data_IF_608395179954
#
_entry.id   IF_608395179954
#
_cell.length_a   1.000
_cell.length_b   1.000
_cell.length_c   1.000
_cell.angle_alpha   90.00
_cell.angle_beta   90.00
_cell.angle_gamma   90.00
#
_symmetry.space_group_name_H-M   'P 1'
#
loop_
_entity.id
_entity.type
_entity.pdbx_description
1 polymer ?
#
# COMPACT_ATOMS: atom_id res chain seq x y z
N UNK A 1 -1.45 40.38 13.31
CA UNK A 1 -2.52 41.02 14.27
C UNK A 1 -3.79 40.05 14.41
N UNK A 2 -3.79 40.08 15.59
CA UNK A 2 -4.91 39.02 15.95
C UNK A 2 -6.25 39.09 15.18
N UNK A 3 -6.72 37.85 14.55
CA UNK A 3 -7.87 37.68 13.81
C UNK A 3 -9.11 38.09 14.61
N UNK A 4 -9.81 38.96 14.47
CA UNK A 4 -11.18 39.00 14.59
C UNK A 4 -12.31 37.98 14.38
N UNK A 5 -13.07 37.65 15.61
CA UNK A 5 -14.01 36.75 15.52
C UNK A 5 -14.88 37.06 14.47
N UNK A 6 -14.62 36.10 13.45
CA UNK A 6 -15.54 35.60 12.18
C UNK A 6 -17.00 35.87 12.91
N UNK A 7 -18.32 36.44 12.33
CA UNK A 7 -19.58 36.35 12.58
C UNK A 7 -20.05 34.83 12.43
N UNK A 8 -20.60 34.18 13.14
CA UNK A 8 -20.96 33.25 13.18
C UNK A 8 -22.34 33.07 12.63
N UNK A 9 -22.55 32.64 11.00
CA UNK A 9 -23.21 32.54 9.66
C UNK A 9 -24.73 32.29 10.65
N UNK A 10 -25.61 32.77 10.91
CA UNK A 10 -27.33 32.39 10.98
C UNK A 10 -27.47 31.77 10.41
N UNK A 11 -27.64 30.34 10.33
CA UNK A 11 -28.18 29.41 9.56
C UNK A 11 -30.01 29.86 9.30
N UNK A 12 -29.85 30.84 7.98
CA UNK A 12 -31.37 31.15 7.49
C UNK A 12 -32.60 30.18 7.35
N UNK A 13 -33.36 30.29 8.74
CA UNK A 13 -34.58 28.95 8.89
C UNK A 13 -35.62 29.75 7.78
N UNK A 14 -36.24 28.83 6.85
CA UNK A 14 -37.34 28.70 6.08
C UNK A 14 -38.71 29.74 6.68
N UNK A 15 -38.40 31.27 5.72
CA UNK A 15 -39.50 32.51 6.25
C UNK A 15 -41.04 31.63 6.17
N UNK A 16 -41.60 30.66 6.26
CA UNK A 16 -42.71 30.12 6.32
C UNK A 16 -43.70 30.13 7.87
N UNK A 17 -42.75 30.14 8.82
CA UNK A 17 -43.29 30.06 10.31
C UNK A 17 -43.16 31.52 11.31
N UNK A 18 -44.26 31.91 11.33
CA UNK A 18 -44.24 33.30 12.18
C UNK A 18 -43.91 33.06 13.10
N UNK A 19 -42.98 32.17 13.91
CA UNK A 19 -43.28 31.71 15.61
C UNK A 19 -41.49 32.36 15.92
N UNK A 20 -42.23 32.46 17.33
CA UNK A 20 -40.56 32.58 18.13
C UNK A 20 -39.53 31.84 18.19
N UNK A 21 -38.50 32.37 18.14
CA UNK A 21 -36.88 31.36 17.96
C UNK A 21 -37.05 30.22 18.90
N UNK A 22 -36.32 29.10 18.26
CA UNK A 22 -36.50 28.00 18.67
C UNK A 22 -36.08 28.10 20.53
N UNK A 23 -36.85 27.64 21.55
CA UNK A 23 -36.05 27.71 22.39
C UNK A 23 -35.33 26.55 23.12
N UNK A 24 -34.67 25.26 22.42
CA UNK A 24 -33.54 24.67 22.79
C UNK A 24 -33.46 24.26 21.43
N UNK A 25 -31.84 23.69 21.32
CA UNK A 25 -31.23 23.29 20.31
C UNK A 25 -30.48 22.22 20.58
N UNK A 26 -30.72 20.93 20.35
CA UNK A 26 -29.96 19.69 20.25
C UNK A 26 -29.32 19.55 19.23
N UNK A 27 -28.08 18.82 19.31
CA UNK A 27 -26.88 18.60 18.48
C UNK A 27 -26.68 16.92 18.87
N UNK A 28 -27.10 15.91 17.63
CA UNK A 28 -26.78 14.70 17.72
C UNK A 28 -25.53 14.54 16.48
N UNK A 29 -24.93 14.11 17.32
CA UNK A 29 -23.61 12.92 16.58
C UNK A 29 -23.46 11.79 16.42
N UNK A 30 -24.16 11.20 16.95
CA UNK A 30 -23.45 9.95 17.18
C UNK A 30 -23.98 8.81 15.80
N UNK A 31 -23.79 7.74 15.67
CA UNK A 31 -23.65 6.95 14.80
C UNK A 31 -24.10 5.19 15.82
N UNK A 32 -24.89 4.88 16.23
CA UNK A 32 -26.22 5.46 15.82
C UNK A 32 -27.16 6.30 16.38
N UNK A 33 -27.98 7.16 16.21
CA UNK A 33 -28.19 8.57 16.49
C UNK A 33 -28.98 8.58 18.37
N UNK A 34 -28.90 8.65 18.89
CA UNK A 34 -29.64 8.96 19.86
C UNK A 34 -30.28 9.84 20.26
N UNK A 35 -30.95 10.42 19.19
CA UNK A 35 -32.18 11.40 19.58
C UNK A 35 -33.31 10.92 18.27
N UNK A 36 -34.56 10.55 18.99
CA UNK A 36 -35.17 10.36 18.12
C UNK A 36 -35.35 11.64 16.66
N UNK A 37 -35.86 11.63 15.38
CA UNK A 37 -35.89 12.42 14.35
C UNK A 37 -37.82 13.01 14.81
N UNK A 38 -38.40 12.26 15.58
CA UNK A 38 -39.58 12.71 16.00
C UNK A 38 -39.64 13.95 16.63
N UNK A 39 -38.34 14.56 17.42
CA UNK A 39 -38.21 15.70 17.92
C UNK A 39 -38.43 16.92 16.66
N UNK A 40 -38.18 16.98 15.65
CA UNK A 40 -38.84 17.93 14.59
C UNK A 40 -40.18 18.31 14.89
N UNK A 41 -40.90 17.30 15.19
CA UNK A 41 -42.57 17.72 15.59
C UNK A 41 -43.10 18.61 16.52
N UNK A 42 -41.73 18.92 18.02
CA UNK A 42 -41.82 19.44 18.77
C UNK A 42 -41.74 20.64 18.67
N UNK A 43 -42.60 21.93 18.82
CA UNK A 43 -42.79 23.12 18.74
C UNK A 43 -41.44 23.94 19.90
N UNK A 44 -40.80 24.65 18.94
CA UNK A 44 -39.39 25.24 19.95
C UNK A 44 -38.52 24.41 19.89
N UNK A 45 -38.97 22.94 19.47
CA UNK A 45 -36.91 22.18 19.70
C UNK A 45 -36.55 22.57 18.10
N UNK A 46 -35.44 22.45 18.07
CA UNK A 46 -34.41 21.83 16.69
C UNK A 46 -33.14 21.48 16.97
N UNK A 47 -33.62 20.02 16.16
CA UNK A 47 -32.85 18.76 16.00
C UNK A 47 -31.47 19.54 14.78
N UNK A 48 -30.31 19.47 15.25
CA UNK A 48 -29.20 19.30 14.31
C UNK A 48 -28.16 18.16 14.67
N UNK A 49 -28.67 16.83 13.23
CA UNK A 49 -27.90 15.95 13.01
C UNK A 49 -26.59 16.18 12.18
N UNK A 50 -25.74 14.90 12.12
CA UNK A 50 -25.30 14.69 11.13
C UNK A 50 -25.20 15.19 9.57
N UNK A 51 -26.12 14.71 8.98
CA UNK A 51 -26.95 14.48 8.36
C UNK A 51 -27.45 15.87 7.59
N UNK A 52 -27.93 17.10 8.40
CA UNK A 52 -28.64 18.03 8.40
C UNK A 52 -27.14 19.42 8.22
N UNK A 53 -26.19 18.31 8.97
CA UNK A 53 -24.94 19.56 9.10
C UNK A 53 -23.85 18.91 7.74
N UNK A 54 -23.84 18.06 6.98
CA UNK A 54 -23.54 17.64 5.63
C UNK A 54 -24.23 18.32 4.64
N UNK A 55 -25.77 19.10 4.53
CA UNK A 55 -26.45 19.28 3.96
C UNK A 55 -26.19 20.85 3.71
N UNK A 56 -26.00 21.73 5.00
CA UNK A 56 -25.77 22.63 5.26
C UNK A 56 -23.81 23.13 4.91
N UNK A 57 -23.67 22.20 4.59
CA UNK A 57 -22.42 22.53 4.14
C UNK A 57 -21.53 21.76 2.66
N UNK A 58 -22.61 21.52 1.81
CA UNK A 58 -22.34 20.89 0.48
C UNK A 58 -22.10 22.15 -0.20
N UNK A 59 -22.95 23.73 0.11
CA UNK A 59 -22.34 24.39 -0.68
C UNK A 59 -21.68 25.78 -0.25
N UNK A 60 -20.49 24.97 1.07
CA UNK A 60 -19.45 25.67 1.31
C UNK A 60 -18.41 25.58 0.41
N UNK A 61 -17.18 26.78 0.30
CA UNK A 61 -15.64 26.65 -0.05
C UNK A 61 -15.15 25.67 -0.16
N UNK A 62 -15.71 25.31 1.05
CA UNK A 62 -14.51 23.03 0.86
C UNK A 62 -14.64 22.36 0.09
N UNK A 63 -15.34 22.99 -1.37
CA UNK A 63 -15.11 21.60 -2.47
C UNK A 63 -13.76 22.01 -3.00
N UNK A 64 -12.84 22.86 -2.95
CA UNK A 64 -11.93 23.08 -3.90
C UNK A 64 -10.78 22.26 -2.69
N UNK A 65 -10.70 22.63 -1.50
CA UNK A 65 -10.07 22.00 -0.59
C UNK A 65 -10.09 20.11 -0.42
N UNK A 66 -11.71 19.41 -0.95
CA UNK A 66 -11.92 18.02 -1.13
C UNK A 66 -11.36 17.55 -2.59
N UNK A 67 -11.24 18.54 -3.55
CA UNK A 67 -10.53 18.07 -4.51
C UNK A 67 -8.98 18.14 -4.73
N UNK A 68 -8.61 19.44 -3.67
CA UNK A 68 -7.17 19.03 -3.92
C UNK A 68 -7.08 17.70 -2.91
N UNK A 69 -6.90 17.28 -1.78
CA UNK A 69 -7.54 15.83 -0.66
C UNK A 69 -7.43 14.69 -1.37
N UNK A 70 -8.65 14.57 -2.57
CA UNK A 70 -8.77 13.49 -3.87
C UNK A 70 -7.59 13.22 -4.90
N UNK A 71 -7.26 14.47 -5.01
CA UNK A 71 -5.57 14.17 -5.43
C UNK A 71 -4.53 13.42 -4.70
N UNK A 72 -4.70 14.28 -3.73
CA UNK A 72 -3.20 13.75 -2.75
C UNK A 72 -3.72 11.95 -2.46
N UNK A 73 -4.98 11.63 -2.46
CA UNK A 73 -5.51 10.43 -2.06
C UNK A 73 -5.17 9.54 -3.07
N UNK A 74 -5.76 9.82 -4.23
CA UNK A 74 -5.33 9.70 -5.45
C UNK A 74 -4.11 9.24 -5.80
N UNK A 75 -2.98 9.69 -5.33
CA UNK A 75 -1.52 9.25 -6.32
C UNK A 75 -1.01 8.58 -5.25
N UNK A 76 -1.77 8.88 -3.42
CA UNK A 76 -1.12 7.69 -2.66
C UNK A 76 -1.80 6.34 -2.59
N UNK A 77 -2.61 5.97 -3.09
CA UNK A 77 -3.96 4.83 -3.43
C UNK A 77 -2.24 4.15 -4.79
N UNK A 78 -2.38 5.04 -5.86
CA UNK A 78 -1.58 4.36 -7.03
C UNK A 78 0.07 4.54 -6.99
N UNK A 79 0.58 4.91 -5.72
CA UNK A 79 1.50 4.44 -4.88
C UNK A 79 1.71 3.35 -4.36
N UNK A 80 0.83 3.28 -3.63
CA UNK A 80 0.62 2.09 -2.69
C UNK A 80 0.31 0.84 -3.43
N UNK A 81 -0.68 0.87 -4.66
CA UNK A 81 -0.85 -0.44 -5.60
C UNK A 81 0.57 -1.02 -6.24
N UNK A 82 1.37 0.44 -6.74
CA UNK A 82 2.89 -0.14 -7.43
C UNK A 82 4.03 -0.64 -6.34
N UNK A 83 3.64 -0.52 -5.02
CA UNK A 83 4.34 -0.78 -3.77
C UNK A 83 4.16 -2.36 -3.71
N UNK A 84 2.40 -2.69 -3.59
CA UNK A 84 2.10 -3.81 -3.53
C UNK A 84 2.68 -4.81 -4.01
N UNK A 85 2.62 -4.53 -6.07
CA UNK A 85 2.66 -5.48 -7.16
C UNK A 85 3.94 -5.59 -7.23
N UNK A 86 5.34 -4.43 -6.60
CA UNK A 86 6.57 -4.63 -6.51
C UNK A 86 6.99 -5.74 -5.43
N UNK A 87 6.00 -5.74 -4.20
CA UNK A 87 6.37 -6.71 -3.23
C UNK A 87 5.89 -8.05 -3.70
N UNK A 88 4.83 -8.34 -4.43
CA UNK A 88 4.59 -10.14 -5.17
C UNK A 88 5.82 -10.58 -6.02
N UNK A 89 6.84 -9.64 -6.72
CA UNK A 89 7.74 -10.10 -7.33
C UNK A 89 9.19 -10.33 -6.52
N UNK A 90 9.40 -9.32 -5.49
CA UNK A 90 10.24 -9.93 -4.95
C UNK A 90 10.46 -11.84 -4.89
N UNK A 91 9.88 -12.23 -3.88
CA UNK A 91 9.63 -13.51 -3.71
C UNK A 91 10.01 -14.57 -5.13
N UNK A 92 9.44 -14.43 -6.02
CA UNK A 92 9.87 -14.64 -7.58
C UNK A 92 11.10 -14.62 -8.31
N UNK A 93 12.20 -13.53 -7.44
CA UNK A 93 13.10 -13.01 -8.09
C UNK A 93 14.51 -13.67 -7.35
N UNK A 94 14.00 -14.03 -5.52
CA UNK A 94 14.62 -14.39 -4.84
C UNK A 94 14.96 -16.17 -5.48
N UNK A 95 13.36 -16.52 -5.32
CA UNK A 95 13.75 -17.92 -5.88
C UNK A 95 14.83 -18.53 -7.00
N UNK A 96 14.29 -17.48 -7.99
CA UNK A 96 15.07 -16.97 -8.94
C UNK A 96 16.60 -17.84 -8.89
N UNK A 97 16.94 -16.37 -8.21
CA UNK A 97 18.41 -16.66 -8.03
C UNK A 97 18.88 -17.62 -6.86
N UNK A 98 18.47 -18.28 -6.35
CA UNK A 98 18.13 -19.86 -5.43
C UNK A 98 18.59 -20.74 -6.13
N UNK A 99 17.92 -21.07 -6.93
CA UNK A 99 17.37 -22.26 -8.31
C UNK A 99 18.96 -21.93 -9.06
N UNK A 100 19.52 -20.84 -9.48
CA UNK A 100 20.63 -20.71 -10.39
C UNK A 100 21.71 -20.73 -9.40
N UNK A 101 22.02 -20.56 -7.97
CA UNK A 101 23.25 -20.85 -7.38
C UNK A 101 23.14 -22.00 -7.63
N UNK A 102 21.95 -23.02 -7.05
CA UNK A 102 21.93 -24.66 -6.87
C UNK A 102 22.59 -25.43 -8.02
N UNK A 103 21.83 -24.69 -8.96
CA UNK A 103 22.88 -25.23 -10.76
C UNK A 103 24.43 -24.91 -10.31
N UNK A 104 24.43 -23.55 -10.42
CA UNK A 104 25.97 -23.55 -10.22
C UNK A 104 26.96 -24.52 -9.04
N UNK A 105 26.59 -24.46 -8.02
CA UNK A 105 26.59 -25.68 -7.03
C UNK A 105 26.94 -27.26 -7.66
N UNK A 106 26.13 -27.20 -8.16
CA UNK A 106 25.68 -28.52 -8.79
C UNK A 106 27.16 -29.36 -9.71
N UNK A 107 27.20 -27.83 -10.62
CA UNK A 107 28.06 -27.86 -11.57
C UNK A 107 29.50 -28.09 -11.31
N UNK A 108 29.56 -27.06 -10.42
CA UNK A 108 30.63 -27.10 -9.25
C UNK A 108 31.77 -28.62 -8.71
N UNK A 109 30.31 -29.13 -8.22
CA UNK A 109 30.69 -30.54 -7.54
C UNK A 109 30.66 -31.17 -8.45
N UNK A 110 30.73 -31.60 -9.71
CA UNK A 110 30.34 -32.16 -11.30
C UNK A 110 31.95 -32.18 -11.66
N UNK A 111 32.09 -30.94 -11.56
CA UNK A 111 33.65 -30.32 -12.15
C UNK A 111 34.62 -31.22 -11.19
N UNK A 112 34.45 -30.92 -9.72
CA UNK A 112 35.45 -31.34 -8.52
C UNK A 112 35.59 -32.88 -8.89
N UNK A 113 34.30 -33.44 -9.26
CA UNK A 113 34.10 -35.34 -9.16
C UNK A 113 34.77 -35.46 -10.61
N UNK A 114 35.41 -34.93 -11.48
CA UNK A 114 35.79 -35.37 -13.34
C UNK A 114 37.23 -34.85 -12.82
N UNK A 115 37.75 -33.71 -12.21
CA UNK A 115 38.81 -33.16 -12.76
C UNK A 115 39.27 -33.44 -11.15
N UNK A 116 39.45 -34.41 -10.36
CA UNK A 116 40.30 -34.27 -9.03
C UNK A 116 41.85 -33.57 -9.03
N UNK A 117 42.05 -33.90 -10.11
CA UNK A 117 43.98 -33.48 -10.15
C UNK A 117 43.86 -31.90 -9.82
N UNK A 118 42.58 -31.00 -10.50
CA UNK A 118 42.93 -29.82 -10.45
C UNK A 118 43.32 -28.88 -9.68
N UNK A 119 44.30 -28.19 -9.81
CA UNK A 119 44.78 -27.13 -8.92
C UNK A 119 43.61 -26.05 -8.19
N UNK A 120 44.13 -26.10 -6.81
CA UNK A 120 43.04 -25.35 -5.74
C UNK A 120 42.59 -23.60 -6.56
N UNK A 121 43.66 -23.32 -6.97
CA UNK A 121 43.29 -22.05 -7.78
C UNK A 121 42.54 -22.11 -9.11
N UNK A 122 43.29 -23.29 -9.78
CA UNK A 122 42.24 -22.78 -11.00
C UNK A 122 40.99 -23.07 -10.45
N UNK A 123 40.69 -24.28 -9.90
CA UNK A 123 39.16 -24.37 -9.63
C UNK A 123 38.44 -23.15 -9.18
N UNK A 124 39.22 -22.61 -8.20
CA UNK A 124 38.63 -21.26 -7.28
C UNK A 124 38.03 -20.52 -8.90
N UNK A 125 39.31 -19.76 -10.02
CA UNK A 125 38.74 -19.28 -11.04
C UNK A 125 37.75 -19.55 -11.98
N UNK A 126 37.42 -20.76 -12.57
CA UNK A 126 36.57 -21.79 -12.57
C UNK A 126 35.20 -21.40 -12.48
N UNK A 127 35.20 -21.70 -10.61
CA UNK A 127 34.09 -21.41 -9.84
C UNK A 127 33.68 -20.02 -9.88
N UNK A 128 34.69 -18.85 -9.98
CA UNK A 128 34.32 -17.56 -9.87
C UNK A 128 33.64 -17.19 -11.13
N UNK A 129 34.26 -17.62 -12.45
CA UNK A 129 34.09 -17.72 -13.63
C UNK A 129 32.34 -17.78 -13.97
N UNK A 130 32.13 -19.25 -13.60
CA UNK A 130 30.44 -19.44 -13.60
C UNK A 130 29.85 -18.73 -12.84
N UNK A 131 29.94 -18.37 -11.70
CA UNK A 131 29.33 -17.40 -10.43
C UNK A 131 29.00 -16.37 -11.55
N UNK A 132 30.08 -15.84 -11.72
CA UNK A 132 30.10 -13.93 -12.81
C UNK A 132 28.95 -14.01 -14.21
N UNK A 133 29.45 -15.09 -14.74
CA UNK A 133 28.05 -15.63 -15.81
C UNK A 133 27.17 -15.92 -15.38
N UNK A 134 26.77 -16.96 -14.67
CA UNK A 134 25.09 -16.54 -14.27
C UNK A 134 24.64 -15.13 -13.32
N UNK A 135 25.56 -14.75 -12.83
CA UNK A 135 24.95 -13.08 -12.07
C UNK A 135 24.87 -11.82 -13.46
N UNK A 136 25.54 -11.95 -14.30
CA UNK A 136 25.30 -11.29 -15.68
C UNK A 136 23.98 -11.82 -16.43
N UNK A 137 24.04 -12.82 -16.72
CA UNK A 137 22.70 -13.84 -17.25
C UNK A 137 21.12 -13.34 -16.69
N UNK A 138 21.28 -13.07 -15.09
CA UNK A 138 20.38 -13.06 -14.38
C UNK A 138 20.35 -11.53 -13.97
N UNK A 139 21.03 -10.88 -14.11
CA UNK A 139 20.83 -9.15 -13.90
C UNK A 139 19.59 -8.62 -14.48
N UNK A 140 20.16 -8.41 -15.87
CA UNK A 140 18.86 -8.13 -16.70
C UNK A 140 17.46 -8.51 -16.72
N UNK A 141 17.80 -9.82 -16.51
CA UNK A 141 15.93 -10.35 -16.30
C UNK A 141 15.42 -10.08 -15.08
N UNK A 142 16.20 -9.94 -13.81
CA UNK A 142 15.22 -9.63 -12.47
C UNK A 142 15.40 -7.62 -12.28
N UNK A 143 16.30 -6.88 -13.30
CA UNK A 143 16.03 -5.89 -13.41
C UNK A 143 14.79 -5.37 -14.34
N UNK A 144 14.56 -6.06 -15.25
CA UNK A 144 13.62 -5.95 -16.39
C UNK A 144 12.22 -6.03 -15.74
N UNK A 145 11.82 -7.20 -14.92
CA UNK A 145 11.33 -8.01 -13.85
C UNK A 145 10.56 -6.65 -12.95
N UNK A 146 11.41 -6.24 -11.80
CA UNK A 146 11.21 -5.14 -11.37
C UNK A 146 10.65 -4.11 -11.76
N UNK A 147 10.74 -3.67 -13.14
CA UNK A 147 10.57 -2.49 -13.77
C UNK A 147 9.32 -2.64 -14.14
N UNK A 148 8.81 -3.28 -14.52
CA UNK A 148 7.95 -4.17 -15.62
C UNK A 148 6.50 -4.24 -14.35
N UNK A 149 7.14 -4.69 -12.94
CA UNK A 149 6.23 -4.76 -11.59
C UNK A 149 5.44 -3.44 -11.13
N UNK A 150 6.33 -2.34 -12.27
CA UNK A 150 5.70 -1.17 -11.77
C UNK A 150 4.90 -0.18 -12.45
N UNK A 151 4.61 -1.12 -13.78
CA UNK A 151 3.70 -0.84 -14.68
C UNK A 151 2.30 -1.52 -14.78
N UNK A 152 1.45 -0.35 -14.90
CA UNK A 152 0.11 -0.70 -14.99
C UNK A 152 -0.62 -2.46 -16.05
N UNK A 153 -0.23 -3.67 -15.52
CA UNK A 153 -0.52 -4.41 -16.26
C UNK A 153 0.61 -5.69 -15.78
N UNK A 154 1.89 -4.82 -14.86
CA UNK A 154 2.69 -6.08 -14.29
C UNK A 154 2.51 -7.00 -13.70
N UNK A 155 1.05 -7.29 -13.37
CA UNK A 155 0.86 -8.68 -12.21
C UNK A 155 1.12 -9.69 -13.18
N UNK A 156 0.90 -10.12 -14.32
CA UNK A 156 0.77 -11.40 -14.79
C UNK A 156 2.51 -11.65 -15.25
N UNK A 157 3.43 -10.84 -14.77
CA UNK A 157 4.54 -11.18 -15.12
C UNK A 157 5.77 -11.78 -14.41
N UNK A 158 5.27 -11.85 -13.27
CA UNK A 158 5.75 -12.74 -11.86
C UNK A 158 4.84 -14.16 -12.20
N UNK A 159 3.74 -14.10 -12.69
CA UNK A 159 3.54 -15.66 -13.00
C UNK A 159 4.21 -16.46 -14.39
N UNK A 160 4.29 -15.63 -15.44
CA UNK A 160 5.22 -15.95 -16.36
C UNK A 160 6.30 -16.69 -15.85
N UNK A 161 7.01 -15.60 -14.79
CA UNK A 161 8.60 -16.36 -14.66
C UNK A 161 8.32 -17.50 -13.70
N UNK A 162 7.57 -17.55 -12.76
CA UNK A 162 7.14 -18.83 -12.04
C UNK A 162 7.02 -20.20 -12.84
N UNK A 163 6.43 -19.62 -14.17
CA UNK A 163 5.78 -21.16 -15.46
C UNK A 163 7.52 -20.80 -16.07
N UNK A 164 7.65 -20.16 -16.84
CA UNK A 164 9.13 -20.05 -17.74
C UNK A 164 10.09 -20.87 -16.61
N UNK A 165 10.59 -20.41 -15.55
CA UNK A 165 11.61 -20.87 -14.75
C UNK A 165 11.02 -22.38 -13.85
N UNK A 166 10.23 -22.73 -14.07
CA UNK A 166 9.63 -23.99 -13.15
C UNK A 166 9.89 -23.65 -11.63
N UNK A 167 9.60 -22.30 -11.08
CA UNK A 167 9.73 -21.64 -9.84
C UNK A 167 9.10 -23.05 -8.39
N UNK A 168 9.75 -23.63 -7.72
CA UNK A 168 8.99 -24.36 -6.65
C UNK A 168 7.81 -23.46 -6.17
N UNK A 169 7.05 -23.86 -5.83
CA UNK A 169 6.13 -22.47 -4.85
C UNK A 169 6.46 -22.72 -3.58
N UNK A 170 6.92 -23.76 -2.78
CA UNK A 170 7.10 -23.67 -1.67
C UNK A 170 8.58 -22.69 -1.49
N UNK A 171 9.44 -22.77 -2.11
CA UNK A 171 11.01 -21.77 -1.97
C UNK A 171 10.17 -20.64 -2.41
N UNK A 172 9.25 -19.87 -3.32
CA UNK A 172 8.27 -18.59 -3.09
C UNK A 172 7.62 -18.31 -2.13
N UNK A 173 6.91 -19.22 -2.15
CA UNK A 173 6.21 -18.91 -0.37
C UNK A 173 7.09 -18.82 0.98
N UNK A 174 8.14 -19.59 1.02
CA UNK A 174 8.74 -19.07 2.34
C UNK A 174 9.61 -18.01 1.93
N UNK A 175 10.24 -17.18 1.13
CA UNK A 175 10.79 -16.22 1.11
C UNK A 175 9.43 -14.73 1.56
N UNK A 176 8.31 -14.78 0.83
CA UNK A 176 7.42 -14.44 1.42
C UNK A 176 6.95 -14.07 2.47
N UNK A 177 6.54 -15.11 3.26
CA UNK A 177 7.07 -15.84 4.40
C UNK A 177 7.79 -14.65 5.07
N UNK A 178 8.69 -14.56 4.72
CA UNK A 178 10.18 -13.78 5.51
C UNK A 178 9.90 -12.30 5.30
N UNK A 179 9.40 -12.12 4.24
CA UNK A 179 9.73 -10.45 3.78
C UNK A 179 7.99 -9.99 4.74
N UNK A 180 7.18 -10.87 4.84
CA UNK A 180 6.46 -10.39 5.75
C UNK A 180 6.42 -10.00 7.53
N UNK A 181 7.34 -11.19 8.14
CA UNK A 181 8.24 -11.08 9.23
C UNK A 181 8.82 -10.11 9.34
N UNK A 182 9.24 -9.66 8.54
CA UNK A 182 10.24 -8.41 8.57
C UNK A 182 9.54 -6.84 8.33
N UNK A 183 8.34 -6.58 7.45
CA UNK A 183 7.76 -5.61 7.92
C UNK A 183 6.78 -5.69 8.72
N UNK A 184 6.61 -6.63 9.68
CA UNK A 184 6.01 -6.70 10.60
C UNK A 184 6.95 -6.18 12.53
N UNK A 185 8.11 -6.41 12.05
CA UNK A 185 9.26 -5.95 13.30
C UNK A 185 9.55 -4.39 12.76
N UNK A 186 9.50 -3.98 11.24
CA UNK A 186 9.76 -2.54 11.18
C UNK A 186 8.73 -1.68 12.29
N UNK A 187 7.37 -1.96 11.57
CA UNK A 187 6.65 -1.25 12.34
C UNK A 187 6.27 -1.43 13.81
N UNK A 188 6.66 -2.49 14.80
CA UNK A 188 6.89 -2.78 16.00
C UNK A 188 8.21 -1.87 16.59
N UNK A 189 9.00 -1.72 15.63
CA UNK A 189 10.36 -1.07 15.63
C UNK A 189 10.09 0.77 16.09
N UNK A 190 9.24 1.47 15.00
CA UNK A 190 8.48 2.62 14.84
C UNK A 190 7.68 3.12 15.88
N UNK A 191 6.98 2.36 16.50
CA UNK A 191 6.23 2.59 17.96
C UNK A 191 6.32 2.57 19.12
N UNK A 192 8.07 2.55 19.26
CA UNK A 192 9.06 3.02 20.83
C UNK A 192 9.54 3.96 20.77
N UNK A 193 9.79 4.89 19.83
CA UNK A 193 10.18 6.02 19.73
C UNK A 193 9.13 7.25 19.10
N UNK A 194 8.36 7.52 20.57
CA UNK A 194 7.42 8.73 20.70
C UNK A 194 7.86 9.11 22.07
#
# INVERSE_FOLDING_TARGET
>A
GPAAPRPVRRLAGDPADGGAPPRLALLDLAMPRDIDAAVHRIGGARLVDIESLADASADAPMAADVDAVRTIVSDEVAAFGAAQRAAHITPTVVALRTMAAGVVAGEIARLDGRLPDLDDKERAEISQTVRRVVDKLLHAPTVRVKQLASEPGGAGYADALRELFDLDPLTVAAVSRADLTDLSNTDVKNRGRA
#
